data_IF_472639671310
#
_entry.id   IF_472639671310
#
_cell.length_a   1.000
_cell.length_b   1.000
_cell.length_c   1.000
_cell.angle_alpha   90.00
_cell.angle_beta   90.00
_cell.angle_gamma   90.00
#
_symmetry.space_group_name_H-M   'P 1'
#
loop_
_entity.id
_entity.type
_entity.pdbx_description
1 polymer ?
#
# COMPACT_ATOMS: atom_id res chain seq x y z
N UNK A 1 -1.44 -34.91 -26.58
CA UNK A 1 -2.40 -34.37 -26.96
C UNK A 1 -3.10 -34.38 -25.43
N UNK A 2 -3.43 -32.40 -25.76
CA UNK A 2 -4.57 -32.17 -24.66
C UNK A 2 -5.44 -32.50 -24.53
N UNK A 3 -6.55 -33.29 -23.63
CA UNK A 3 -7.79 -34.25 -23.72
C UNK A 3 -8.88 -33.11 -22.49
N UNK A 4 -8.12 -32.02 -21.94
CA UNK A 4 -9.51 -31.15 -21.30
C UNK A 4 -9.78 -30.46 -21.89
N UNK A 5 -10.77 -29.70 -21.56
CA UNK A 5 -11.58 -28.62 -21.86
C UNK A 5 -11.24 -27.55 -21.04
N UNK A 6 -10.79 -26.37 -21.84
CA UNK A 6 -10.54 -24.78 -21.15
C UNK A 6 -12.06 -24.60 -21.56
N UNK A 7 -12.46 -23.60 -20.75
CA UNK A 7 -13.31 -22.44 -20.95
C UNK A 7 -13.01 -21.24 -19.72
N UNK A 8 -13.02 -20.12 -20.59
CA UNK A 8 -12.55 -19.03 -19.71
C UNK A 8 -13.97 -17.92 -19.84
N UNK A 9 -13.44 -17.02 -18.38
CA UNK A 9 -14.54 -15.98 -17.80
C UNK A 9 -13.34 -14.73 -17.47
N UNK A 10 -13.83 -13.61 -17.97
CA UNK A 10 -13.03 -12.50 -17.70
C UNK A 10 -13.63 -11.22 -16.56
N UNK A 11 -12.98 -11.02 -15.81
CA UNK A 11 -13.16 -9.45 -15.14
C UNK A 11 -12.04 -8.56 -15.02
N UNK A 12 -12.88 -7.75 -14.49
CA UNK A 12 -11.75 -6.21 -14.63
C UNK A 12 -12.56 -5.43 -13.39
N UNK A 13 -11.57 -5.57 -12.35
CA UNK A 13 -11.69 -4.83 -10.92
C UNK A 13 -11.35 -3.85 -10.73
N UNK A 14 -11.59 -2.49 -10.58
CA UNK A 14 -11.09 -1.16 -10.24
C UNK A 14 -12.28 0.05 -10.22
N UNK A 15 -13.02 0.34 -10.29
CA UNK A 15 -13.63 1.40 -10.01
C UNK A 15 -14.35 1.36 -8.80
N UNK A 16 -14.98 0.00 -8.70
CA UNK A 16 -16.03 -0.42 -7.29
C UNK A 16 -14.94 -0.14 -6.03
N UNK A 17 -13.76 -0.46 -6.28
CA UNK A 17 -12.72 -0.02 -5.30
C UNK A 17 -12.33 1.29 -4.85
N UNK A 18 -12.48 2.76 -5.25
CA UNK A 18 -12.18 3.84 -5.35
C UNK A 18 -12.86 4.60 -4.45
N UNK A 19 -14.13 4.14 -4.04
CA UNK A 19 -14.85 5.10 -3.85
C UNK A 19 -15.46 4.06 -2.35
N UNK A 20 -14.92 3.24 -1.82
CA UNK A 20 -15.46 2.27 -0.84
C UNK A 20 -15.05 2.68 0.41
N UNK A 21 -15.82 2.12 1.45
CA UNK A 21 -15.35 2.37 2.70
C UNK A 21 -13.99 2.14 3.08
N UNK A 22 -13.44 3.15 3.63
CA UNK A 22 -11.79 3.30 4.47
C UNK A 22 -11.79 1.97 5.80
N UNK A 23 -10.69 1.35 5.10
CA UNK A 23 -10.17 0.56 6.39
C UNK A 23 -10.00 1.32 7.79
N UNK A 24 -10.11 0.46 9.01
CA UNK A 24 -9.89 0.96 10.26
C UNK A 24 -8.07 1.58 10.05
N UNK A 25 -7.80 0.83 8.85
CA UNK A 25 -6.10 1.49 9.18
C UNK A 25 -5.75 3.00 8.57
N UNK A 26 -7.06 2.39 6.99
CA UNK A 26 -6.67 3.87 6.16
C UNK A 26 -7.45 5.35 6.78
N UNK A 27 -8.50 4.65 7.34
CA UNK A 27 -9.56 5.86 8.59
C UNK A 27 -7.98 6.34 9.17
N UNK A 28 -7.48 5.87 10.02
CA UNK A 28 -6.60 6.39 11.11
C UNK A 28 -5.59 6.63 10.44
N UNK A 29 -5.11 6.37 9.27
CA UNK A 29 -3.87 6.71 8.90
C UNK A 29 -3.60 8.53 8.20
N UNK A 30 -5.40 8.00 7.36
CA UNK A 30 -5.98 9.52 6.57
C UNK A 30 -6.09 10.60 7.84
N UNK A 31 -6.69 10.23 8.75
CA UNK A 31 -7.04 11.22 10.03
C UNK A 31 -5.54 11.95 10.30
N UNK A 32 -5.18 10.59 10.81
CA UNK A 32 -3.41 11.09 11.32
C UNK A 32 -1.94 11.96 10.44
N UNK A 33 -2.59 11.52 9.54
CA UNK A 33 -1.95 12.69 7.88
C UNK A 33 -2.55 14.24 7.82
N UNK A 34 -4.01 14.16 8.07
CA UNK A 34 -4.16 15.51 8.47
C UNK A 34 -4.11 16.84 9.33
N UNK A 35 -4.03 15.49 10.31
CA UNK A 35 -3.60 16.20 11.83
C UNK A 35 -2.12 16.71 11.80
N UNK A 36 -1.32 15.76 11.05
CA UNK A 36 0.42 16.34 11.06
C UNK A 36 0.57 17.46 10.08
N UNK A 37 -0.76 17.49 9.21
CA UNK A 37 -0.12 18.45 8.17
C UNK A 37 -0.55 19.88 8.91
N UNK A 38 -1.73 19.56 9.63
CA UNK A 38 -2.18 21.08 10.57
C UNK A 38 -1.31 21.32 11.80
N UNK A 39 -0.58 20.64 12.05
CA UNK A 39 0.76 20.26 13.20
C UNK A 39 1.95 21.37 11.64
N UNK A 40 2.68 21.01 10.91
CA UNK A 40 3.30 21.46 10.11
C UNK A 40 3.25 22.56 9.92
N UNK A 41 1.83 23.22 9.20
CA UNK A 41 1.50 24.20 9.37
C UNK A 41 2.09 25.35 10.55
N UNK A 42 1.18 24.15 11.95
CA UNK A 42 1.48 25.70 12.60
C UNK A 42 3.04 25.80 12.65
N UNK A 43 4.24 25.18 12.38
CA UNK A 43 5.61 25.48 13.07
C UNK A 43 6.13 26.13 11.82
N UNK A 44 5.41 26.80 10.94
CA UNK A 44 5.60 26.99 9.77
C UNK A 44 6.35 26.27 8.68
N UNK A 45 6.49 25.32 8.61
CA UNK A 45 6.87 24.68 7.49
C UNK A 45 5.96 24.39 5.89
N UNK A 46 6.83 24.59 5.44
CA UNK A 46 6.64 24.91 3.93
C UNK A 46 7.16 23.84 2.90
N UNK A 47 6.29 23.10 1.65
CA UNK A 47 7.31 22.25 0.61
C UNK A 47 7.65 20.28 1.76
N UNK A 48 6.71 20.62 2.55
CA UNK A 48 6.99 19.19 3.18
C UNK A 48 5.50 18.15 2.91
N UNK A 49 5.54 17.02 2.32
CA UNK A 49 4.57 15.94 2.90
C UNK A 49 4.39 15.85 3.99
N UNK A 50 3.18 15.67 4.36
CA UNK A 50 2.71 14.85 5.72
C UNK A 50 3.40 13.43 5.65
N UNK A 51 4.05 12.92 6.88
CA UNK A 51 4.07 11.78 6.52
C UNK A 51 3.95 11.10 8.52
N UNK A 52 3.65 9.77 8.38
CA UNK A 52 3.28 8.98 9.52
C UNK A 52 4.01 7.86 9.16
N UNK A 53 5.08 7.24 10.18
CA UNK A 53 5.81 6.16 10.53
C UNK A 53 5.61 5.34 11.23
N UNK A 54 6.16 3.66 10.92
CA UNK A 54 6.02 3.08 12.24
C UNK A 54 4.20 2.34 11.65
N UNK A 55 4.03 1.99 11.32
CA UNK A 55 2.24 2.09 10.81
C UNK A 55 2.16 0.45 10.73
N UNK A 56 2.85 -0.61 11.15
CA UNK A 56 2.32 -1.63 11.33
C UNK A 56 2.19 -2.15 12.44
N UNK A 57 2.84 -0.99 13.63
CA UNK A 57 2.09 -1.31 14.84
C UNK A 57 0.74 -0.41 15.42
N UNK A 58 0.26 -0.46 16.71
CA UNK A 58 -1.00 0.14 16.75
C UNK A 58 -0.68 1.41 16.74
N UNK A 59 -2.26 2.71 16.13
CA UNK A 59 -2.05 3.66 15.99
C UNK A 59 -1.39 4.46 16.99
N UNK A 60 -1.63 4.67 18.45
CA UNK A 60 -1.02 4.92 19.12
C UNK A 60 0.62 4.78 19.08
N UNK A 61 1.40 3.96 18.81
CA UNK A 61 2.83 4.10 18.40
C UNK A 61 3.16 4.71 16.93
N UNK A 62 2.49 5.16 16.45
CA UNK A 62 2.85 5.62 14.89
C UNK A 62 3.71 6.91 15.32
N UNK A 63 4.57 7.65 14.21
CA UNK A 63 5.22 8.67 14.36
C UNK A 63 4.97 9.52 13.57
N UNK A 64 4.29 10.76 13.91
CA UNK A 64 3.96 11.76 12.66
C UNK A 64 4.93 12.63 12.37
N UNK A 65 5.28 13.14 11.31
CA UNK A 65 6.45 14.20 10.49
C UNK A 65 6.19 14.86 9.32
N UNK A 66 7.28 15.36 8.66
CA UNK A 66 7.35 15.64 7.69
C UNK A 66 8.38 15.38 6.93
N UNK A 67 8.47 14.88 5.01
CA UNK A 67 8.96 14.79 4.22
C UNK A 67 9.58 15.85 3.48
N UNK A 68 10.59 16.67 3.05
CA UNK A 68 10.64 17.70 2.18
C UNK A 68 10.65 16.89 1.03
N UNK A 69 9.38 17.73 -0.29
CA UNK A 69 8.82 16.74 -1.09
C UNK A 69 9.94 16.67 -2.48
N UNK A 70 10.94 17.92 -2.32
CA UNK A 70 12.18 17.96 -3.35
C UNK A 70 13.10 16.53 -3.36
N UNK A 71 12.94 15.67 -2.07
CA UNK A 71 14.08 14.80 -1.94
C UNK A 71 13.10 13.24 -2.83
N UNK A 72 12.05 13.29 -3.15
CA UNK A 72 11.57 12.56 -3.69
C UNK A 72 11.41 12.57 -5.73
N UNK A 73 11.70 13.58 -5.78
CA UNK A 73 12.20 14.32 -7.21
C UNK A 73 12.96 13.70 -8.21
N UNK A 74 12.92 13.63 -9.13
CA UNK A 74 13.97 13.63 -10.73
C UNK A 74 13.08 14.31 -11.39
N UNK A 75 14.06 14.41 -12.77
CA UNK A 75 13.70 15.06 -13.53
C UNK A 75 13.09 13.67 -14.69
N UNK A 76 12.13 13.78 -15.28
CA UNK A 76 11.41 12.84 -16.13
C UNK A 76 10.78 13.80 -17.95
N UNK A 77 11.07 13.55 -18.90
CA UNK A 77 10.52 13.98 -20.10
C UNK A 77 9.23 13.35 -20.45
N UNK A 78 8.13 15.01 -20.14
CA UNK A 78 6.98 14.64 -20.45
C UNK A 78 6.42 15.73 -21.47
N UNK A 79 6.07 14.76 -22.73
CA UNK A 79 5.96 15.99 -23.99
C UNK A 79 6.86 16.81 -24.83
N UNK A 80 8.17 16.12 -24.82
CA UNK A 80 9.33 16.79 -25.30
C UNK A 80 10.41 17.23 -24.13
N UNK A 81 9.60 18.08 -23.27
CA UNK A 81 10.38 18.89 -21.87
C UNK A 81 10.81 17.87 -20.91
N UNK A 82 12.23 18.22 -20.24
CA UNK A 82 12.57 17.55 -19.10
C UNK A 82 11.64 18.81 -18.05
N UNK A 83 11.03 17.88 -17.15
CA UNK A 83 10.18 18.53 -15.99
C UNK A 83 10.53 17.42 -14.70
N UNK A 84 10.62 18.65 -13.82
CA UNK A 84 10.84 18.04 -12.47
C UNK A 84 9.72 17.38 -11.93
N UNK A 85 9.39 15.79 -11.49
CA UNK A 85 8.78 15.02 -11.05
C UNK A 85 9.23 14.29 -9.66
N UNK A 86 7.74 13.57 -9.00
CA UNK A 86 8.16 12.08 -7.83
C UNK A 86 8.16 10.96 -8.82
N UNK A 87 9.24 10.57 -8.68
CA UNK A 87 9.35 9.31 -9.22
C UNK A 87 8.43 8.13 -8.73
N UNK A 88 7.77 7.43 -9.89
CA UNK A 88 7.06 6.58 -9.38
C UNK A 88 7.56 5.33 -8.76
N UNK A 89 7.44 4.80 -7.42
CA UNK A 89 8.03 3.95 -7.32
C UNK A 89 7.49 2.10 -6.93
N UNK A 90 7.72 1.75 -8.15
CA UNK A 90 7.56 0.40 -8.45
C UNK A 90 7.99 -0.75 -7.94
N UNK A 91 7.38 -2.26 -8.26
CA UNK A 91 7.87 -3.28 -7.21
C UNK A 91 9.26 -3.42 -7.18
N UNK A 92 10.14 -3.53 -6.03
CA UNK A 92 11.37 -3.91 -6.14
C UNK A 92 11.41 -5.22 -6.30
N UNK A 93 11.95 -6.12 -6.92
CA UNK A 93 12.31 -7.61 -7.01
C UNK A 93 12.84 -8.07 -6.18
N UNK A 94 13.73 -7.31 -5.71
CA UNK A 94 14.87 -7.67 -4.61
C UNK A 94 14.37 -8.01 -3.46
N UNK A 95 12.96 -7.26 -2.96
CA UNK A 95 12.64 -7.13 -2.04
C UNK A 95 11.80 -8.07 -1.53
N UNK A 96 11.08 -7.97 -0.25
CA UNK A 96 10.52 -9.03 0.61
C UNK A 96 9.14 -9.17 0.29
N UNK A 97 8.07 -8.40 -0.37
CA UNK A 97 7.12 -9.11 -0.71
C UNK A 97 7.28 -9.82 -2.29
N UNK A 98 7.92 -9.54 -3.09
CA UNK A 98 8.22 -10.04 -4.08
C UNK A 98 8.92 -11.57 -4.06
N UNK A 99 9.99 -11.45 -3.02
CA UNK A 99 10.85 -12.65 -2.75
C UNK A 99 9.79 -14.10 -2.43
N UNK A 100 8.96 -13.20 -1.49
CA UNK A 100 7.89 -14.54 -0.67
C UNK A 100 6.90 -14.75 -2.14
N UNK A 101 6.35 -13.97 -2.83
CA UNK A 101 5.52 -14.52 -4.38
C UNK A 101 6.53 -15.80 -4.55
N UNK A 102 8.03 -14.97 -5.26
CA UNK A 102 8.44 -16.34 -5.60
C UNK A 102 8.89 -17.75 -5.18
N UNK A 103 8.86 -17.53 -3.69
CA UNK A 103 8.89 -19.01 -2.66
C UNK A 103 7.92 -19.68 -2.94
N UNK A 104 7.10 -19.24 -3.12
CA UNK A 104 5.77 -20.05 -3.23
C UNK A 104 4.69 -19.70 -4.50
N UNK A 105 5.11 -19.30 -5.43
CA UNK A 105 4.04 -19.55 -6.80
C UNK A 105 4.34 -20.57 -7.55
N UNK A 106 5.30 -21.20 -7.60
CA UNK A 106 5.50 -22.90 -8.30
C UNK A 106 4.83 -23.85 -7.63
N UNK A 107 4.82 -23.82 -6.19
CA UNK A 107 3.67 -24.55 -5.70
C UNK A 107 2.30 -24.38 -5.82
N UNK A 108 1.68 -22.91 -5.64
CA UNK A 108 0.67 -22.41 -6.26
C UNK A 108 0.02 -22.62 -7.74
N UNK A 109 0.81 -22.68 -8.60
CA UNK A 109 0.82 -23.08 -9.49
C UNK A 109 0.23 -24.69 -10.22
N UNK A 110 -0.08 -25.40 -9.28
CA UNK A 110 -0.06 -27.11 -9.25
C UNK A 110 -1.26 -27.39 -8.40
N UNK A 111 -0.53 -26.61 -7.07
CA UNK A 111 -1.69 -27.25 -5.84
C UNK A 111 -2.80 -26.26 -5.43
N UNK A 112 -3.83 -26.92 -4.77
CA UNK A 112 -5.11 -26.31 -4.23
C UNK A 112 -5.06 -25.11 -2.98
N UNK A 113 -4.28 -24.29 -2.88
CA UNK A 113 -4.13 -23.40 -2.12
C UNK A 113 -4.86 -22.56 -2.39
N UNK A 114 -6.14 -22.12 -2.28
CA UNK A 114 -6.81 -20.92 -2.32
C UNK A 114 -6.49 -20.58 -0.82
N UNK A 115 -6.80 -19.03 -0.59
CA UNK A 115 -6.89 -17.77 0.62
C UNK A 115 -8.39 -17.14 -0.04
N UNK A 116 -9.22 -17.53 0.79
CA UNK A 116 -10.70 -16.68 1.28
C UNK A 116 -10.68 -15.88 2.29
N UNK A 117 -10.46 -14.59 1.36
CA UNK A 117 -10.45 -13.14 2.42
C UNK A 117 -12.10 -12.73 2.71
N UNK A 118 -12.08 -12.58 3.69
CA UNK A 118 -13.34 -12.09 4.16
C UNK A 118 -13.79 -10.70 3.82
N UNK A 119 -14.80 -10.31 3.54
CA UNK A 119 -15.03 -8.85 3.73
C UNK A 119 -14.33 -7.78 4.83
N UNK A 120 -14.16 -6.43 4.42
CA UNK A 120 -13.21 -5.69 5.18
C UNK A 120 -14.23 -6.18 6.25
N UNK A 121 -13.90 -5.33 7.83
CA UNK A 121 -14.14 -5.60 8.90
C UNK A 121 -14.17 -4.32 9.87
N UNK A 122 -15.19 -3.59 10.08
CA UNK A 122 -15.05 -2.42 11.17
C UNK A 122 -15.16 -2.76 12.52
N UNK A 123 -15.85 -3.66 12.56
CA UNK A 123 -15.95 -3.79 14.54
C UNK A 123 -15.37 -5.48 14.25
N UNK A 124 -14.93 -5.42 15.58
CA UNK A 124 -14.75 -6.96 16.31
C UNK A 124 -13.13 -7.26 16.48
N UNK A 125 -12.80 -7.99 16.75
CA UNK A 125 -11.03 -8.12 17.12
C UNK A 125 -9.91 -7.20 16.42
N UNK A 126 -9.42 -6.02 16.64
CA UNK A 126 -8.49 -5.73 16.69
C UNK A 126 -7.31 -5.74 14.90
N UNK A 127 -6.97 -7.47 15.68
CA UNK A 127 -6.66 -8.37 14.33
C UNK A 127 -6.64 -8.79 13.52
N UNK A 128 -8.10 -8.47 13.26
CA UNK A 128 -9.11 -8.35 11.97
C UNK A 128 -8.77 -7.53 11.53
N UNK A 129 -9.62 -6.24 12.11
CA UNK A 129 -10.10 -4.73 11.72
C UNK A 129 -9.34 -3.83 11.07
N UNK A 130 -7.96 -3.73 12.07
CA UNK A 130 -7.49 -3.04 12.17
C UNK A 130 -5.79 -3.39 11.21
N UNK A 131 -5.84 -4.88 9.97
CA UNK A 131 -4.85 -5.11 9.39
C UNK A 131 -4.07 -4.44 8.52
N UNK A 132 -3.05 -4.23 8.19
CA UNK A 132 -2.08 -3.28 7.42
C UNK A 132 -1.86 -4.51 6.47
N UNK A 133 -1.82 -4.06 5.34
CA UNK A 133 -1.75 -4.99 4.07
C UNK A 133 -0.49 -5.94 4.60
N UNK A 134 -0.18 -7.27 3.72
CA UNK A 134 0.74 -8.28 3.70
C UNK A 134 2.13 -7.48 3.26
N UNK A 135 2.00 -6.54 2.09
CA UNK A 135 3.02 -5.96 1.68
C UNK A 135 3.90 -5.03 2.73
N UNK A 136 2.61 -4.10 3.50
CA UNK A 136 3.63 -3.81 4.18
C UNK A 136 3.94 -4.24 5.72
N UNK A 137 3.28 -5.56 6.36
CA UNK A 137 3.95 -6.39 6.76
C UNK A 137 5.17 -7.29 6.57
N UNK A 138 5.49 -7.31 5.57
CA UNK A 138 6.55 -7.86 4.89
C UNK A 138 7.69 -7.28 4.60
N UNK A 139 7.51 -5.92 4.26
CA UNK A 139 8.62 -4.62 3.90
C UNK A 139 9.02 -3.89 6.04
N UNK A 140 7.86 -4.69 6.53
CA UNK A 140 8.31 -3.80 8.23
C UNK A 140 9.05 -4.73 8.41
N UNK A 141 9.18 -5.89 8.43
CA UNK A 141 9.72 -7.32 9.54
C UNK A 141 10.88 -7.02 9.48
N UNK A 142 11.94 -7.51 10.51
CA UNK A 142 13.18 -7.34 10.78
C UNK A 142 13.82 -8.17 9.65
#
# INVERSE_FOLDING_TARGET
>A
KYIGKFATQTHFFGYEGLCTAPSNYDADYCYSLGYTASRLIAYGKTGYMSSVRNTTKAAKDWIAGGVPITMMMNMERRHGEMKPVIQKALVDLKGRPFKNFVSKRAAWAIQTDYVYPGPIQYFGPTEVCDEPSKTLKLESAK
#
